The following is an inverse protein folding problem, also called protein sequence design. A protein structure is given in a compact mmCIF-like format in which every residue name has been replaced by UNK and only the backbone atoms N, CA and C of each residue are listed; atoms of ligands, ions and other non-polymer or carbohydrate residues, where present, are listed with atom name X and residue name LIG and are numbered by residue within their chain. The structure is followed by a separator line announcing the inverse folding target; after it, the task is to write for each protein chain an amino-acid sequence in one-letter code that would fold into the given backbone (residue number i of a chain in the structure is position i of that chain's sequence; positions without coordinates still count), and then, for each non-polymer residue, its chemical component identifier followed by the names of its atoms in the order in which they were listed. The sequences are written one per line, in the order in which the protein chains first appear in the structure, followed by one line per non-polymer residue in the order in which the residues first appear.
data_IF_614716987252
#
_entry.id   IF_614716987252
#
_cell.length_a   1.000
_cell.length_b   1.000
_cell.length_c   1.000
_cell.angle_alpha   90.00
_cell.angle_beta   90.00
_cell.angle_gamma   90.00
#
_symmetry.space_group_name_H-M   'P 1'
#
loop_
_entity.id
_entity.type
_entity.pdbx_description
1 polymer ?
#
# COMPACT_ATOMS: atom_id res chain seq x y z
N UNK A 1 -9.23 34.50 8.63
CA UNK A 1 -9.31 33.88 7.49
C UNK A 1 -8.33 32.19 8.61
N UNK A 2 -7.65 33.23 9.34
CA UNK A 2 -6.94 32.20 10.19
C UNK A 2 -7.97 30.82 10.73
N UNK A 3 -9.54 31.18 11.38
CA UNK A 3 -10.46 30.20 11.90
C UNK A 3 -11.13 29.58 11.20
N UNK A 4 -10.75 29.49 9.85
CA UNK A 4 -11.23 28.56 8.80
C UNK A 4 -10.51 27.17 8.52
N UNK A 5 -9.31 28.14 8.52
CA UNK A 5 -8.18 27.37 8.79
C UNK A 5 -7.76 25.92 9.41
N UNK A 6 -7.91 26.70 11.02
CA UNK A 6 -8.25 25.74 12.39
C UNK A 6 -9.32 24.98 12.08
N UNK A 7 -10.59 25.31 11.88
CA UNK A 7 -12.14 24.49 11.38
C UNK A 7 -11.50 23.12 10.51
N UNK A 8 -10.80 23.64 9.08
CA UNK A 8 -10.64 22.31 8.41
C UNK A 8 -9.18 21.60 9.00
N UNK A 9 -8.22 21.98 9.74
CA UNK A 9 -7.67 21.19 10.41
C UNK A 9 -8.25 20.06 11.07
N UNK A 10 -9.22 20.54 12.10
CA UNK A 10 -10.08 19.33 12.91
C UNK A 10 -10.40 18.47 12.33
N UNK A 11 -11.48 19.20 11.38
CA UNK A 11 -12.14 18.26 10.35
C UNK A 11 -11.68 17.15 10.18
N UNK A 12 -10.35 17.45 9.29
CA UNK A 12 -9.66 16.88 9.05
C UNK A 12 -8.75 15.86 9.81
N UNK A 13 -8.75 16.10 11.06
CA UNK A 13 -7.81 15.31 12.23
C UNK A 13 -8.76 14.37 12.74
N UNK A 14 -10.14 14.49 13.25
CA UNK A 14 -11.52 13.28 13.01
C UNK A 14 -11.70 12.71 12.03
N UNK A 15 -11.82 13.13 10.86
CA UNK A 15 -11.80 12.48 9.66
C UNK A 15 -10.86 11.22 9.56
N UNK A 16 -9.60 11.61 9.59
CA UNK A 16 -8.80 10.61 9.33
C UNK A 16 -8.25 9.59 10.82
N UNK A 17 -8.84 10.19 12.27
CA UNK A 17 -9.08 9.42 13.29
C UNK A 17 -10.16 8.07 13.21
N UNK A 18 -10.75 8.57 12.54
CA UNK A 18 -12.04 7.87 12.23
C UNK A 18 -12.33 6.62 11.45
N UNK A 19 -11.42 7.01 9.81
CA UNK A 19 -10.61 6.41 9.18
C UNK A 19 -9.66 5.20 9.83
N UNK A 20 -8.87 5.80 10.42
CA UNK A 20 -8.28 5.06 11.36
C UNK A 20 -8.72 4.07 11.97
N UNK A 21 -9.92 4.09 12.41
CA UNK A 21 -10.60 2.90 13.67
C UNK A 21 -11.25 2.02 12.81
N UNK A 22 -12.18 2.65 11.39
CA UNK A 22 -12.28 1.77 10.70
C UNK A 22 -11.57 0.97 10.40
N UNK A 23 -10.57 1.00 9.51
CA UNK A 23 -9.14 0.14 8.90
C UNK A 23 -9.01 -0.96 10.01
N UNK A 24 -8.98 -0.70 11.50
CA UNK A 24 -8.27 -1.20 12.46
C UNK A 24 -9.49 -2.45 12.39
N UNK A 25 -10.52 -2.05 12.62
CA UNK A 25 -11.92 -2.63 13.11
C UNK A 25 -12.35 -3.44 11.82
N UNK A 26 -12.27 -3.17 10.72
CA UNK A 26 -12.26 -3.92 9.38
C UNK A 26 -11.06 -4.88 9.45
N UNK A 27 -9.93 -4.66 9.30
CA UNK A 27 -8.23 -5.46 9.90
C UNK A 27 -8.70 -6.31 10.58
N UNK A 28 -8.98 -6.84 12.04
CA UNK A 28 -9.53 -7.37 13.19
C UNK A 28 -10.53 -8.62 12.73
N UNK A 29 -11.21 -8.07 11.50
CA UNK A 29 -12.08 -9.19 11.34
C UNK A 29 -11.75 -9.72 9.93
N UNK A 30 -10.89 -9.13 9.23
CA UNK A 30 -10.00 -9.71 8.41
C UNK A 30 -8.84 -10.74 8.76
N UNK A 31 -8.07 -10.38 9.84
CA UNK A 31 -7.11 -11.35 10.81
C UNK A 31 -7.96 -12.43 11.38
N UNK A 32 -8.77 -12.16 12.06
CA UNK A 32 -9.80 -13.22 12.41
C UNK A 32 -10.55 -14.41 11.85
N UNK A 33 -10.74 -13.69 10.71
CA UNK A 33 -10.99 -14.48 9.40
C UNK A 33 -9.78 -15.42 8.78
N UNK A 34 -9.18 -14.56 8.85
CA UNK A 34 -7.59 -15.69 7.89
C UNK A 34 -7.43 -16.70 9.02
N UNK A 35 -7.54 -16.56 10.48
CA UNK A 35 -7.11 -17.78 11.23
C UNK A 35 -8.22 -18.85 11.20
N UNK A 36 -9.46 -18.79 10.71
CA UNK A 36 -10.28 -19.84 10.66
C UNK A 36 -10.08 -20.81 9.25
N UNK A 37 -8.94 -19.60 8.42
CA UNK A 37 -8.89 -20.62 7.15
C UNK A 37 -9.51 -20.75 6.04
N UNK A 38 -9.83 -20.67 4.50
CA UNK A 38 -10.62 -21.23 3.76
C UNK A 38 -10.78 -19.46 3.08
N UNK A 39 -11.85 -19.54 2.48
CA UNK A 39 -12.69 -18.19 1.88
C UNK A 39 -12.80 -17.29 2.57
N UNK A 40 -13.24 -17.67 4.37
CA UNK A 40 -13.63 -16.28 5.76
C UNK A 40 -12.97 -15.17 5.37
N UNK A 41 -11.72 -15.07 4.90
CA UNK A 41 -10.82 -13.55 4.66
C UNK A 41 -11.14 -12.90 3.91
N UNK A 42 -11.36 -13.59 2.90
CA UNK A 42 -11.74 -12.71 1.48
C UNK A 42 -13.06 -12.20 1.68
N UNK A 43 -14.50 -12.94 2.20
CA UNK A 43 -15.63 -12.53 2.50
C UNK A 43 -15.70 -11.36 3.77
N UNK A 44 -14.58 -11.67 4.32
CA UNK A 44 -14.89 -10.87 5.41
C UNK A 44 -14.23 -9.46 4.67
N UNK A 45 -12.94 -9.44 3.98
CA UNK A 45 -12.52 -8.29 3.06
C UNK A 45 -13.49 -7.81 2.02
N UNK A 46 -14.73 -7.92 1.65
CA UNK A 46 -15.34 -7.78 0.65
C UNK A 46 -16.70 -7.37 1.90
N UNK A 47 -16.83 -8.12 2.90
CA UNK A 47 -17.72 -6.99 3.84
C UNK A 47 -17.36 -5.81 4.02
N UNK A 48 -16.10 -5.58 4.13
CA UNK A 48 -15.11 -4.16 4.70
C UNK A 48 -15.00 -3.44 3.59
N UNK A 49 -14.84 -3.97 2.81
CA UNK A 49 -14.13 -2.79 1.29
C UNK A 49 -14.47 -3.44 0.11
N UNK A 50 -15.99 -3.44 -0.31
CA UNK A 50 -15.90 -4.21 -1.56
C UNK A 50 -15.36 -3.92 -2.76
N UNK A 51 -14.92 -4.81 -3.57
CA UNK A 51 -14.06 -4.85 -4.82
C UNK A 51 -14.94 -3.52 -5.51
N UNK A 52 -14.09 -2.96 -6.79
CA UNK A 52 -13.93 -2.12 -7.50
C UNK A 52 -13.73 -2.17 -9.00
N UNK A 53 -14.55 -2.63 -9.75
CA UNK A 53 -13.80 -2.44 -11.24
C UNK A 53 -14.54 -1.11 -11.92
N UNK A 54 -13.65 -0.60 -13.17
CA UNK A 54 -13.74 0.52 -13.49
C UNK A 54 -13.53 2.19 -12.80
N UNK A 55 -14.29 3.13 -13.06
CA UNK A 55 -13.66 4.36 -12.17
C UNK A 55 -13.34 4.47 -10.60
N UNK A 56 -12.65 4.74 -10.55
CA UNK A 56 -12.54 4.97 -9.09
C UNK A 56 -12.06 6.61 -8.75
N UNK A 57 -12.93 6.58 -7.46
CA UNK A 57 -13.02 8.03 -7.10
C UNK A 57 -12.21 8.22 -6.06
N UNK A 58 -11.78 9.60 -6.02
CA UNK A 58 -10.77 9.95 -4.84
C UNK A 58 -11.13 9.12 -3.30
N UNK A 59 -12.40 9.34 -3.23
CA UNK A 59 -12.97 9.22 -2.12
C UNK A 59 -12.62 7.76 -1.18
N UNK A 60 -12.74 6.93 -2.50
CA UNK A 60 -12.49 5.21 -2.00
C UNK A 60 -10.86 5.07 -1.73
N UNK A 61 -10.24 5.87 -2.60
CA UNK A 61 -8.86 5.64 -2.58
C UNK A 61 -8.13 4.70 -1.79
N UNK A 62 -8.40 5.24 -0.13
CA UNK A 62 -7.69 4.70 0.88
C UNK A 62 -8.31 3.41 1.32
N UNK A 63 -9.28 3.14 1.27
CA UNK A 63 -10.29 1.98 1.72
C UNK A 63 -9.86 1.01 0.40
N UNK A 64 -9.37 1.26 -0.89
CA UNK A 64 -8.74 0.33 -1.91
C UNK A 64 -7.27 0.09 -1.83
N UNK A 65 -6.69 1.01 -1.29
CA UNK A 65 -5.49 0.55 -0.86
C UNK A 65 -5.03 0.05 0.22
N UNK A 66 -6.05 -0.13 1.35
CA UNK A 66 -6.13 -1.18 2.22
C UNK A 66 -7.04 -2.43 1.72
N UNK A 67 -7.38 -2.78 0.83
CA UNK A 67 -7.79 -3.83 0.14
C UNK A 67 -6.80 -4.29 -0.25
N UNK A 68 -5.94 -3.93 -1.15
CA UNK A 68 -4.77 -4.56 -2.05
C UNK A 68 -3.92 -4.73 -1.42
N UNK A 69 -3.54 -3.99 0.08
CA UNK A 69 -3.17 -4.27 0.86
C UNK A 69 -3.11 -5.85 1.65
N UNK A 70 -4.79 -5.81 1.81
CA UNK A 70 -4.89 -6.66 2.69
C UNK A 70 -4.72 -8.20 1.44
N UNK A 71 -5.60 -7.92 0.67
CA UNK A 71 -4.94 -9.17 -0.57
C UNK A 71 -3.63 -9.48 -0.78
N UNK A 72 -2.41 -8.42 -0.63
CA UNK A 72 -1.16 -9.20 -0.52
C UNK A 72 -0.98 -10.07 0.73
N UNK A 73 -1.54 -9.84 1.97
CA UNK A 73 -1.11 -10.18 3.43
C UNK A 73 -1.93 -11.66 3.11
N UNK A 74 -3.21 -11.82 2.49
CA UNK A 74 -3.89 -13.18 2.32
C UNK A 74 -3.27 -14.52 1.39
N UNK A 75 -2.33 -13.50 0.43
CA UNK A 75 -1.89 -13.87 -0.43
C UNK A 75 -2.56 -14.46 -1.78
N UNK A 76 -3.44 -13.65 -1.87
CA UNK A 76 -4.29 -13.56 -3.32
C UNK A 76 -3.97 -12.83 -4.61
N UNK A 77 -2.65 -13.00 -4.90
CA UNK A 77 -2.04 -12.20 -5.59
C UNK A 77 -2.59 -12.01 -7.28
N UNK A 78 -2.97 -13.15 -7.54
CA UNK A 78 -4.05 -13.26 -9.30
C UNK A 78 -5.35 -12.71 -9.37
N UNK A 79 -6.04 -12.12 -7.63
CA UNK A 79 -6.95 -11.58 -7.70
C UNK A 79 -6.49 -10.13 -7.30
N UNK A 80 -4.81 -9.99 -7.10
CA UNK A 80 -4.88 -8.40 -6.82
C UNK A 80 -4.44 -7.88 -7.91
N UNK A 81 -3.96 -8.86 -9.27
CA UNK A 81 -3.20 -8.25 -10.42
C UNK A 81 -4.42 -8.06 -11.24
N UNK A 82 -5.51 -8.96 -11.13
CA UNK A 82 -6.84 -8.99 -11.87
C UNK A 82 -7.10 -7.46 -11.50
N UNK A 83 -7.03 -7.29 -9.95
CA UNK A 83 -8.41 -6.11 -9.46
C UNK A 83 -7.34 -4.65 -10.01
N UNK A 84 -6.18 -4.42 -9.66
CA UNK A 84 -5.39 -3.34 -10.01
C UNK A 84 -5.13 -3.06 -12.02
N UNK A 85 -5.50 -4.20 -12.26
CA UNK A 85 -5.98 -4.02 -14.09
C UNK A 85 -7.02 -3.38 -14.96
N UNK A 86 -8.33 -3.73 -13.99
CA UNK A 86 -9.78 -3.85 -13.99
C UNK A 86 -10.07 -2.05 -13.38
N UNK A 87 -9.07 -1.07 -13.08
CA UNK A 87 -9.24 -0.05 -12.88
C UNK A 87 -9.08 1.49 -13.72
N UNK A 88 -9.89 2.21 -13.50
CA UNK A 88 -9.89 3.47 -14.13
C UNK A 88 -9.62 4.67 -13.42
N UNK A 89 -9.82 5.90 -13.99
CA UNK A 89 -10.16 7.40 -13.05
C UNK A 89 -9.24 8.38 -13.44
N UNK A 90 -9.14 8.84 -12.49
CA UNK A 90 -8.12 9.95 -12.66
C UNK A 90 -6.46 9.41 -12.55
N UNK A 91 -5.92 9.73 -13.20
CA UNK A 91 -4.22 9.35 -13.52
C UNK A 91 -3.39 8.97 -12.00
N UNK A 92 -3.64 9.82 -10.43
CA UNK A 92 -3.37 9.95 -9.45
C UNK A 92 -3.95 8.95 -8.51
N UNK A 93 -5.01 8.70 -8.77
CA UNK A 93 -5.86 7.29 -8.13
C UNK A 93 -5.15 6.23 -8.71
N UNK A 94 -5.58 6.10 -9.90
CA UNK A 94 -4.40 4.58 -10.67
C UNK A 94 -3.22 4.67 -10.46
N UNK A 95 -2.45 5.13 -10.48
CA UNK A 95 -0.97 4.77 -10.18
C UNK A 95 -0.87 4.48 -8.68
N UNK A 96 -0.73 5.35 -7.77
CA UNK A 96 -1.60 5.01 -6.59
C UNK A 96 -1.45 3.43 -5.76
N UNK A 97 -2.82 3.10 -6.75
CA UNK A 97 -3.46 1.76 -6.60
C UNK A 97 -2.51 0.99 -7.03
N UNK A 98 -1.95 0.82 -8.57
CA UNK A 98 -1.48 -0.24 -8.89
C UNK A 98 -0.07 -0.05 -8.28
N UNK A 99 0.78 1.06 -7.86
CA UNK A 99 1.67 1.29 -7.12
C UNK A 99 1.52 -0.22 -5.79
N UNK A 100 0.32 0.13 -5.25
CA UNK A 100 0.18 -0.36 -3.83
C UNK A 100 0.54 -1.75 -4.27
N UNK A 101 -0.49 -2.26 -5.54
CA UNK A 101 -0.43 -3.90 -5.61
C UNK A 101 1.07 -4.10 -6.01
N UNK A 102 1.51 -3.36 -6.96
CA UNK A 102 2.97 -4.04 -7.00
C UNK A 102 3.74 -3.69 -6.05
N UNK A 103 3.70 -3.61 -5.03
CA UNK A 103 4.17 -3.49 -4.04
C UNK A 103 3.70 -4.19 -2.71
N UNK A 104 2.58 -4.66 -2.62
CA UNK A 104 2.03 -5.88 -2.58
C UNK A 104 2.57 -7.59 -2.86
N UNK A 105 2.87 -7.27 -4.20
CA UNK A 105 3.17 -8.87 -4.75
C UNK A 105 4.79 -8.68 -4.89
N UNK A 106 5.31 -7.69 -4.34
CA UNK A 106 6.69 -7.52 -3.84
C UNK A 106 7.13 -7.52 -2.73
N UNK A 107 6.23 -7.24 -2.05
CA UNK A 107 6.39 -7.38 -0.64
C UNK A 107 6.60 -9.05 -0.10
N UNK A 108 5.78 -10.10 -1.01
CA UNK A 108 5.70 -11.69 -0.76
C UNK A 108 6.70 -12.49 -2.22
N UNK A 109 7.21 -11.95 -2.78
CA UNK A 109 7.26 -12.91 -3.96
C UNK A 109 8.42 -11.83 -5.03
N UNK A 110 9.65 -12.20 -5.63
CA UNK A 110 10.46 -11.38 -6.76
C UNK A 110 10.33 -11.74 -7.90
N UNK A 111 9.50 -11.52 -8.85
CA UNK A 111 9.18 -11.59 -9.90
C UNK A 111 9.57 -10.66 -11.02
N UNK A 112 10.29 -10.85 -11.70
CA UNK A 112 10.58 -9.73 -13.06
C UNK A 112 9.26 -9.17 -13.65
N UNK A 113 8.09 -9.67 -13.57
CA UNK A 113 6.94 -9.05 -13.91
C UNK A 113 6.34 -7.90 -13.00
N UNK A 114 6.71 -8.42 -11.57
CA UNK A 114 6.18 -7.40 -10.73
C UNK A 114 6.71 -5.89 -10.78
N UNK A 115 8.52 -6.38 -10.92
CA UNK A 115 9.75 -5.20 -10.77
C UNK A 115 9.29 -4.09 -12.20
N UNK A 116 8.69 -5.10 -13.04
CA UNK A 116 8.66 -4.15 -14.66
C UNK A 116 7.24 -3.49 -14.27
N UNK A 117 6.18 -4.35 -13.77
CA UNK A 117 5.15 -3.77 -13.60
C UNK A 117 5.03 -2.05 -12.62
N UNK A 118 5.99 -2.23 -11.43
CA UNK A 118 5.78 -0.93 -10.99
C UNK A 118 7.02 0.08 -11.70
N UNK A 119 7.65 -0.52 -12.48
CA UNK A 119 9.00 0.68 -13.17
C UNK A 119 7.74 1.19 -14.47
N UNK A 120 7.04 0.56 -14.79
CA UNK A 120 5.98 1.21 -15.97
C UNK A 120 5.21 2.22 -14.89
N UNK A 121 4.13 1.80 -14.13
CA UNK A 121 3.75 2.83 -13.28
C UNK A 121 4.52 4.59 -12.85
N UNK A 122 5.75 3.74 -12.18
CA UNK A 122 6.85 5.43 -12.18
C UNK A 122 7.13 6.20 -13.42
N UNK A 123 7.25 5.34 -14.43
CA UNK A 123 7.50 5.83 -15.47
C UNK A 123 6.10 6.61 -16.18
N UNK A 124 4.85 6.15 -16.22
CA UNK A 124 3.73 6.34 -16.70
C UNK A 124 3.11 7.81 -15.91
N UNK A 125 3.63 8.13 -14.96
CA UNK A 125 3.22 9.30 -14.00
C UNK A 125 4.38 10.08 -13.89
N UNK A 126 5.76 9.88 -14.47
CA UNK A 126 6.60 10.85 -14.75
C UNK A 126 6.22 11.39 -15.98
N UNK A 127 5.46 10.72 -17.23
CA UNK A 127 5.09 11.51 -18.56
C UNK A 127 4.12 12.04 -19.03
N UNK A 128 3.17 10.95 -18.33
CA UNK A 128 1.55 11.49 -18.19
C UNK A 128 1.38 12.60 -16.93
N UNK A 129 2.02 12.72 -16.48
CA UNK A 129 1.72 13.44 -14.75
C UNK A 129 2.09 14.96 -15.00
N UNK A 130 0.94 15.66 -14.65
CA UNK A 130 1.00 17.23 -15.08
C UNK A 130 1.46 17.91 -13.56
N UNK A 131 2.07 18.90 -13.30
CA UNK A 131 2.47 19.55 -12.26
C UNK A 131 1.72 18.99 -10.87
N UNK A 132 0.90 19.24 -10.69
CA UNK A 132 -0.16 18.81 -9.68
C UNK A 132 -0.01 17.58 -8.93
N UNK A 133 0.46 16.42 -10.16
CA UNK A 133 0.92 15.31 -9.49
C UNK A 133 2.46 14.91 -9.04
N UNK A 134 3.16 15.87 -8.55
CA UNK A 134 4.35 15.67 -8.23
C UNK A 134 4.87 15.46 -6.89
N UNK A 135 3.80 14.48 -5.89
CA UNK A 135 3.50 14.24 -4.52
C UNK A 135 3.44 12.19 -5.45
N UNK A 136 2.53 12.25 -5.76
CA UNK A 136 2.39 10.82 -6.57
C UNK A 136 3.63 10.34 -7.12
N UNK A 137 4.04 11.55 -8.37
CA UNK A 137 5.59 11.13 -8.80
C UNK A 137 6.42 10.74 -8.01
N UNK A 138 6.86 11.57 -6.72
CA UNK A 138 7.95 11.24 -6.04
C UNK A 138 7.52 10.15 -4.92
N UNK A 139 6.56 9.45 -4.68
CA UNK A 139 6.34 8.40 -4.01
C UNK A 139 6.83 7.60 -5.22
N UNK A 140 5.64 7.40 -6.13
CA UNK A 140 5.85 6.09 -7.14
C UNK A 140 7.44 5.89 -7.09
N UNK A 141 8.06 7.05 -7.24
CA UNK A 141 9.46 6.76 -7.60
C UNK A 141 10.54 6.27 -6.91
N UNK A 142 10.03 6.76 -5.50
CA UNK A 142 10.91 6.31 -4.10
C UNK A 142 10.33 4.77 -4.05
N UNK A 143 9.59 4.67 -4.28
CA UNK A 143 8.70 2.98 -3.83
C UNK A 143 9.85 1.54 -5.46
N UNK A 144 9.55 2.61 -6.52
CA UNK A 144 10.29 2.05 -7.78
C UNK A 144 12.18 1.74 -7.43
N UNK A 145 12.71 2.86 -6.85
CA UNK A 145 13.86 3.02 -6.27
C UNK A 145 14.33 1.90 -5.28
N UNK A 146 13.58 1.65 -4.81
CA UNK A 146 13.41 0.76 -3.11
C UNK A 146 13.47 -0.84 -3.87
N UNK A 147 12.44 -0.86 -4.92
CA UNK A 147 11.90 -2.24 -5.56
C UNK A 147 13.41 -2.57 -6.73
N UNK A 148 14.51 -1.87 -6.82
CA UNK A 148 15.24 -2.21 -8.03
C UNK A 148 16.79 -3.00 -6.81
N UNK A 149 16.25 -2.68 -5.58
CA UNK A 149 17.52 -3.37 -4.95
C UNK A 149 16.43 -4.86 -4.91
N UNK A 150 15.99 -5.34 -5.29
CA UNK A 150 15.17 -6.71 -5.20
C UNK A 150 16.47 -7.53 -6.40
N UNK A 151 16.57 -6.25 -7.56
CA UNK A 151 17.42 -7.36 -8.58
C UNK A 151 18.74 -6.63 -8.39
N UNK A 152 19.21 -5.65 -8.29
CA UNK A 152 20.41 -5.14 -8.24
C UNK A 152 21.10 -5.06 -6.94
N UNK A 153 20.75 -5.60 -6.13
CA UNK A 153 21.23 -6.08 -4.31
C UNK A 153 21.82 -4.31 -3.81
N UNK A 154 20.89 -3.28 -4.50
CA UNK A 154 21.83 -2.02 -4.25
C UNK A 154 20.43 -1.14 -3.61
N UNK A 155 20.87 -0.83 -2.41
CA UNK A 155 19.47 -0.22 -2.04
C UNK A 155 19.82 1.69 -1.62
N UNK A 156 19.02 1.95 -2.01
CA UNK A 156 18.96 3.92 -2.01
C UNK A 156 18.35 3.74 -0.28
N UNK A 157 19.36 4.26 0.67
CA UNK A 157 19.02 4.58 2.07
C UNK A 157 17.69 5.50 2.12
N UNK A 158 17.84 7.21 1.22
CA UNK A 158 17.08 7.43 1.53
C UNK A 158 15.40 7.20 0.91
N UNK A 159 16.17 6.66 0.03
CA UNK A 159 14.66 6.40 -0.86
C UNK A 159 14.02 5.28 0.27
N UNK A 160 14.70 4.70 0.71
CA UNK A 160 14.32 3.51 2.35
C UNK A 160 13.68 4.64 3.13
N UNK A 161 14.30 5.17 3.40
CA UNK A 161 13.65 5.78 4.69
C UNK A 161 12.31 6.78 4.38
N UNK A 162 12.53 7.08 3.27
CA UNK A 162 11.07 8.11 2.58
C UNK A 162 9.46 7.08 2.58
N UNK A 163 10.26 5.45 2.07
CA UNK A 163 9.32 4.30 2.10
C UNK A 163 8.47 4.51 3.24
N UNK A 164 9.77 3.93 4.31
CA UNK A 164 9.53 3.49 5.41
C UNK A 164 9.11 4.59 6.74
N UNK A 165 8.90 6.02 6.09
CA UNK A 165 8.33 6.97 6.57
C UNK A 165 7.21 7.26 6.40
N UNK A 166 6.20 6.91 5.36
CA UNK A 166 5.17 6.79 4.48
C UNK A 166 4.65 6.04 5.34
N UNK A 167 5.53 4.60 5.45
CA UNK A 167 4.19 3.53 5.60
C UNK A 167 4.19 3.78 7.14
N UNK A 168 4.55 4.06 7.84
CA UNK A 168 3.95 4.54 9.21
C UNK A 168 2.89 5.73 9.35
N UNK A 169 2.54 5.87 8.39
CA UNK A 169 1.30 7.05 8.09
C UNK A 169 -0.01 6.61 7.34
N UNK A 170 -0.01 5.04 7.12
CA UNK A 170 -0.90 4.16 6.20
C UNK A 170 -1.88 3.69 7.05
N UNK A 171 -2.54 2.85 6.78
CA UNK A 171 -3.69 2.11 7.16
C UNK A 171 -2.98 0.72 8.06
N UNK A 172 -3.69 0.02 8.60
CA UNK A 172 -2.95 -1.18 9.33
C UNK A 172 -2.21 -1.86 8.25
N UNK A 173 -2.75 -2.38 7.41
CA UNK A 173 -2.64 -3.30 6.25
C UNK A 173 -1.52 -2.75 5.36
N UNK A 174 -1.83 -1.47 4.93
CA UNK A 174 -0.63 -0.58 3.96
C UNK A 174 0.46 -0.58 4.73
N UNK A 175 0.71 -0.41 6.01
CA UNK A 175 1.40 -0.47 6.28
C UNK A 175 2.24 -1.22 6.81
N UNK A 176 1.91 -2.69 7.19
CA UNK A 176 1.65 -4.46 7.16
C UNK A 176 2.86 -4.01 5.97
N UNK A 177 2.22 -4.30 4.73
CA UNK A 177 2.42 -4.74 3.29
C UNK A 177 4.05 -3.95 2.88
N UNK A 178 3.76 -2.64 2.90
CA UNK A 178 4.95 -1.70 3.19
C UNK A 178 6.57 -2.24 3.63
N UNK A 179 6.29 -2.68 4.82
CA UNK A 179 7.24 -2.53 5.79
C UNK A 179 7.92 -3.87 5.27
N UNK A 180 6.96 -4.95 5.37
CA UNK A 180 7.72 -6.31 4.68
C UNK A 180 8.33 -5.84 3.43
N UNK A 181 7.53 -5.40 1.96
CA UNK A 181 8.19 -4.89 1.12
C UNK A 181 9.83 -4.46 1.02
N UNK A 182 10.04 -3.05 2.75
CA UNK A 182 10.82 -2.91 2.59
C UNK A 182 12.00 -3.35 3.13
N UNK A 183 11.21 -4.85 4.57
CA UNK A 183 12.33 -5.59 5.09
C UNK A 183 13.02 -6.53 3.63
N UNK A 184 12.27 -6.98 2.50
CA UNK A 184 12.74 -7.71 1.58
C UNK A 184 14.12 -7.10 0.84
N UNK A 185 13.72 -5.80 0.67
CA UNK A 185 14.87 -5.07 -0.17
C UNK A 185 16.22 -4.69 1.01
N UNK A 186 15.71 -4.46 1.94
CA UNK A 186 17.14 -4.70 2.96
C UNK A 186 17.76 -5.67 3.33
N UNK A 187 17.25 -6.88 3.04
CA UNK A 187 17.67 -8.07 3.05
C UNK A 187 18.23 -8.52 2.03
N UNK A 188 17.89 -8.14 0.76
CA UNK A 188 18.52 -8.57 -0.74
C UNK A 188 19.82 -7.77 -0.64
N UNK A 189 20.03 -6.74 -0.11
CA UNK A 189 20.94 -5.60 -0.27
C UNK A 189 22.42 -6.72 0.69
N UNK A 190 21.52 -7.11 1.56
CA UNK A 190 22.73 -7.43 2.54
C UNK A 190 22.82 -6.84 4.11
N UNK A 191 21.64 -6.00 4.19
CA UNK A 191 21.15 -5.35 5.49
C UNK A 191 20.62 -6.15 7.09
N UNK A 192 20.46 -5.63 7.94
CA UNK A 192 19.61 -5.96 9.05
C UNK A 192 18.21 -5.51 8.95
N UNK A 193 17.43 -6.30 8.84
CA UNK A 193 15.63 -6.05 8.42
C UNK A 193 14.84 -6.32 9.78
N UNK A 194 15.65 -6.67 10.99
CA UNK A 194 14.90 -7.79 11.67
C UNK A 194 13.71 -6.49 12.92
N UNK A 195 14.28 -4.85 12.55
CA UNK A 195 13.63 -3.65 13.48
C UNK A 195 12.12 -3.67 12.55
N UNK A 196 12.21 -3.72 11.00
CA UNK A 196 11.30 -3.41 10.03
C UNK A 196 9.88 -4.49 9.89
N UNK A 197 10.97 -6.03 10.15
CA UNK A 197 10.07 -7.35 10.06
C UNK A 197 9.22 -7.36 11.80
N UNK A 198 9.50 -7.03 12.91
CA UNK A 198 9.35 -7.38 13.94
C UNK A 198 8.01 -5.40 14.15
N UNK A 199 8.06 -4.85 13.42
CA UNK A 199 7.31 -3.43 13.33
C UNK A 199 6.01 -4.20 12.72
N UNK A 200 6.06 -4.86 11.35
CA UNK A 200 5.04 -4.90 10.60
C UNK A 200 4.43 -6.53 11.29
N UNK A 201 5.07 -7.45 12.18
CA UNK A 201 4.77 -9.11 12.80
C UNK A 201 3.98 -8.13 13.92
N UNK A 202 4.51 -7.25 14.96
CA UNK A 202 3.82 -6.95 16.01
C UNK A 202 2.58 -6.34 15.57
N UNK A 203 1.99 -5.56 14.32
CA UNK A 203 0.86 -5.04 14.02
C UNK A 203 0.29 -5.81 13.48
N UNK A 204 0.38 -6.96 12.74
CA UNK A 204 -0.44 -7.80 12.20
C UNK A 204 -1.15 -8.47 13.41
N UNK A 205 -0.01 -9.08 14.74
CA UNK A 205 -0.19 -9.80 15.74
C UNK A 205 -1.18 -8.72 16.81
N UNK A 206 -0.99 -7.46 16.75
CA UNK A 206 -2.24 -6.85 17.49
C UNK A 206 -4.03 -6.07 16.93
N UNK A 207 -3.60 -7.08 15.45
CA UNK A 207 -4.79 -7.16 14.68
C UNK A 207 -5.79 -8.68 15.46
N UNK A 208 -5.25 -9.95 15.22
CA UNK A 208 -5.80 -10.93 16.20
C UNK A 208 -5.69 -11.42 17.22
#
# INVERSE_FOLDING_TARGET
MIQGAIIGLIVGLVMVGIRFVQQKKGGKQVVAALKQGGPAAREALDGYVKPVQGKVSAQKLLNLLERYAWMAIMGEHDALVQESQGIDGQLNVVTQLQAQAAVGLLAHRTEAGDLAFLRSVADRIDHEGGALSGLVKKQTRDLEIVARALDTRQLDPEALQRVVGRARQMGPAGKITRLRFATRAVEMAGGDASQLRQEADALLASLG
#
